data_IF_761083381663
#
_entry.id   IF_761083381663
#
_cell.length_a   1.000
_cell.length_b   1.000
_cell.length_c   1.000
_cell.angle_alpha   90.00
_cell.angle_beta   90.00
_cell.angle_gamma   90.00
#
_symmetry.space_group_name_H-M   'P 1'
#
loop_
_entity.id
_entity.type
_entity.pdbx_description
1 polymer ?
#
# COMPACT_ATOMS: atom_id res chain seq x y z
N UNK A 1 37.52 -5.85 16.32
CA UNK A 1 36.43 -7.42 16.47
C UNK A 1 35.91 -7.02 14.71
N UNK A 2 36.24 -8.04 13.74
CA UNK A 2 35.83 -8.21 12.73
C UNK A 2 34.23 -8.86 12.69
N UNK A 3 33.50 -7.78 12.69
CA UNK A 3 31.89 -8.54 11.80
C UNK A 3 32.01 -8.82 10.55
N UNK A 4 31.78 -9.98 10.26
CA UNK A 4 31.65 -10.82 9.23
C UNK A 4 29.94 -10.90 8.56
N UNK A 5 30.03 -10.08 7.84
CA UNK A 5 28.75 -9.52 7.24
C UNK A 5 28.25 -10.46 6.12
N UNK A 6 27.85 -11.69 5.98
CA UNK A 6 27.41 -12.69 5.16
C UNK A 6 26.53 -11.84 4.20
N UNK A 7 26.68 -11.26 2.74
CA UNK A 7 25.69 -11.00 1.87
C UNK A 7 25.54 -11.78 0.45
N UNK A 8 25.27 -13.01 1.42
CA UNK A 8 25.26 -14.56 0.35
C UNK A 8 23.72 -14.06 -0.18
N UNK A 9 23.41 -14.29 -1.59
CA UNK A 9 21.95 -14.69 -1.48
C UNK A 9 21.79 -15.68 -1.76
N UNK A 10 21.36 -16.49 -0.23
CA UNK A 10 21.03 -17.71 0.07
C UNK A 10 20.57 -18.27 -0.79
N UNK A 11 21.11 -19.44 -1.49
CA UNK A 11 20.95 -20.70 -2.28
C UNK A 11 19.09 -21.10 -1.75
N UNK A 12 18.09 -20.91 -2.38
CA UNK A 12 17.15 -22.16 -2.58
C UNK A 12 16.68 -22.74 -1.57
N UNK A 13 15.15 -22.31 -1.34
CA UNK A 13 13.70 -22.78 -0.69
C UNK A 13 13.92 -23.59 0.26
N UNK A 14 15.44 -24.15 0.81
CA UNK A 14 15.37 -24.36 2.10
C UNK A 14 15.53 -23.81 3.19
N UNK A 15 15.45 -22.77 3.16
CA UNK A 15 15.67 -21.65 4.68
C UNK A 15 14.19 -20.94 5.18
N UNK A 16 13.46 -20.88 3.65
CA UNK A 16 12.05 -20.31 4.01
C UNK A 16 10.89 -21.74 4.77
N UNK A 17 11.22 -22.74 4.83
CA UNK A 17 10.24 -23.83 5.11
C UNK A 17 10.64 -24.17 6.61
N UNK A 18 12.04 -23.97 6.96
CA UNK A 18 12.82 -24.25 8.10
C UNK A 18 12.40 -22.79 8.90
N UNK A 19 12.35 -21.50 8.27
CA UNK A 19 12.45 -20.12 8.89
C UNK A 19 11.28 -20.48 9.78
N UNK A 20 9.76 -20.80 8.60
CA UNK A 20 8.05 -20.72 8.49
C UNK A 20 8.17 -22.03 9.66
N UNK A 21 8.71 -23.08 10.15
CA UNK A 21 8.77 -23.83 11.18
C UNK A 21 9.32 -23.31 12.53
N UNK A 22 10.70 -22.55 12.41
CA UNK A 22 11.05 -22.20 13.62
C UNK A 22 9.79 -21.02 14.08
N UNK A 23 9.70 -20.03 12.99
CA UNK A 23 8.66 -18.79 13.46
C UNK A 23 6.93 -19.79 14.09
N UNK A 24 6.68 -20.82 13.46
CA UNK A 24 5.13 -21.57 14.17
C UNK A 24 6.13 -21.86 15.09
N UNK A 25 6.90 -22.84 15.43
CA UNK A 25 7.66 -23.43 17.01
C UNK A 25 7.67 -22.60 17.95
N UNK A 26 8.57 -21.54 17.89
CA UNK A 26 8.84 -20.55 18.88
C UNK A 26 7.65 -19.06 18.88
N UNK A 27 6.34 -19.33 18.30
CA UNK A 27 5.37 -18.37 17.87
C UNK A 27 5.26 -17.38 19.45
N UNK A 28 5.18 -18.22 20.36
CA UNK A 28 5.37 -17.12 21.73
C UNK A 28 6.32 -16.69 22.37
N UNK A 29 7.11 -17.18 22.22
CA UNK A 29 8.55 -16.24 22.37
C UNK A 29 8.91 -15.39 21.58
N UNK A 30 8.76 -15.15 20.19
CA UNK A 30 8.40 -14.68 19.31
C UNK A 30 7.70 -13.57 19.60
N UNK A 31 6.30 -13.59 20.13
CA UNK A 31 5.39 -13.04 20.06
C UNK A 31 5.55 -12.02 21.93
N UNK A 32 5.85 -12.62 22.65
CA UNK A 32 6.53 -12.19 24.03
C UNK A 32 7.75 -11.15 23.36
N UNK A 33 8.66 -11.19 22.67
CA UNK A 33 10.18 -10.42 22.24
C UNK A 33 9.58 -9.15 21.71
N UNK A 34 8.68 -9.31 20.52
CA UNK A 34 7.84 -8.12 20.11
C UNK A 34 6.72 -7.26 20.75
N UNK A 35 6.08 -7.74 22.08
CA UNK A 35 5.52 -7.41 22.84
C UNK A 35 6.33 -6.28 23.54
N UNK A 36 7.58 -6.84 24.05
CA UNK A 36 8.77 -6.59 24.96
C UNK A 36 9.35 -5.24 24.03
N UNK A 37 9.90 -5.16 22.88
CA UNK A 37 10.23 -4.44 22.04
C UNK A 37 9.26 -2.95 21.38
N UNK A 38 8.07 -3.26 21.16
CA UNK A 38 7.12 -2.69 21.52
C UNK A 38 6.68 -1.51 22.39
N UNK A 39 7.10 -1.88 23.95
CA UNK A 39 7.23 -1.20 24.83
C UNK A 39 8.09 0.03 24.33
N UNK A 40 9.02 -0.63 24.09
CA UNK A 40 10.91 0.09 24.09
C UNK A 40 10.56 1.07 22.84
N UNK A 41 9.97 1.05 21.68
CA UNK A 41 9.94 1.78 20.37
C UNK A 41 9.40 2.85 20.58
N UNK A 42 9.48 3.86 19.21
CA UNK A 42 8.65 4.80 18.97
C UNK A 42 7.79 4.02 17.81
N UNK A 43 6.56 5.31 17.95
CA UNK A 43 5.41 4.79 16.94
C UNK A 43 5.51 5.20 15.20
N UNK A 44 6.66 6.29 15.16
CA UNK A 44 7.20 6.81 14.41
C UNK A 44 8.17 5.79 13.53
N UNK A 45 8.70 5.02 14.28
CA UNK A 45 9.73 3.91 13.57
C UNK A 45 9.31 2.81 12.91
N UNK A 46 7.87 2.49 13.40
CA UNK A 46 7.22 1.05 12.95
C UNK A 46 7.69 0.59 11.67
N UNK A 47 8.03 1.39 10.30
CA UNK A 47 8.37 0.94 9.40
C UNK A 47 9.28 0.59 8.75
N UNK A 48 10.32 0.33 9.41
CA UNK A 48 11.72 0.22 9.54
C UNK A 48 11.95 -1.45 10.03
N UNK A 49 12.01 -3.01 9.63
CA UNK A 49 12.02 -4.15 9.54
C UNK A 49 13.02 -4.14 10.86
N UNK A 50 12.53 -5.33 11.55
CA UNK A 50 13.15 -5.29 13.40
C UNK A 50 14.47 -6.33 13.46
N UNK A 51 15.24 -6.27 14.24
CA UNK A 51 16.24 -7.15 14.98
C UNK A 51 15.82 -7.67 16.18
N UNK A 52 15.01 -8.49 16.87
CA UNK A 52 14.89 -9.42 17.44
C UNK A 52 15.24 -10.28 17.82
N UNK A 53 16.32 -10.30 19.25
CA UNK A 53 17.08 -11.26 19.79
C UNK A 53 16.41 -12.00 20.96
N UNK A 54 16.28 -13.75 20.41
CA UNK A 54 15.55 -14.60 21.48
C UNK A 54 16.47 -15.14 21.88
N UNK A 55 16.55 -15.35 23.63
CA UNK A 55 18.00 -15.68 24.42
C UNK A 55 17.81 -17.39 23.81
N UNK A 56 19.32 -17.80 23.62
CA UNK A 56 19.25 -19.16 23.12
C UNK A 56 18.61 -20.39 24.70
N UNK A 57 18.41 -19.88 25.65
CA UNK A 57 17.60 -20.91 26.66
C UNK A 57 16.36 -21.29 26.23
N UNK A 58 15.77 -20.24 25.59
CA UNK A 58 14.29 -20.74 24.97
C UNK A 58 14.26 -21.25 23.80
N UNK A 59 15.53 -21.78 22.98
CA UNK A 59 15.67 -22.30 22.06
C UNK A 59 15.78 -24.13 22.11
N UNK A 60 15.82 -24.29 23.00
CA UNK A 60 16.73 -25.56 23.36
C UNK A 60 15.60 -26.86 22.40
N UNK A 61 16.24 -27.34 21.53
CA UNK A 61 16.12 -28.81 20.97
C UNK A 61 16.29 -29.85 21.67
N UNK A 62 15.67 -30.79 21.98
CA UNK A 62 15.53 -32.02 22.65
C UNK A 62 16.25 -32.99 21.69
N UNK A 63 17.90 -33.44 22.20
CA UNK A 63 18.77 -34.42 21.36
C UNK A 63 18.87 -35.40 21.78
N UNK A 64 18.38 -36.00 20.63
CA UNK A 64 18.19 -37.50 20.69
C UNK A 64 19.68 -38.46 20.45
N UNK A 65 20.28 -38.71 21.70
CA UNK A 65 21.44 -39.63 21.58
C UNK A 65 20.94 -41.36 22.15
N UNK A 66 22.05 -41.74 20.73
CA UNK A 66 22.09 -43.11 21.13
C UNK A 66 22.67 -43.61 22.55
N UNK A 67 21.64 -44.00 24.20
CA UNK A 67 22.15 -44.63 25.17
C UNK A 67 22.57 -46.08 25.24
N UNK A 68 23.27 -46.20 26.46
CA UNK A 68 23.53 -47.99 26.30
C UNK A 68 22.45 -48.59 27.48
N UNK A 69 21.31 -48.05 27.39
CA UNK A 69 19.98 -48.09 27.81
C UNK A 69 18.96 -49.29 26.87
N UNK A 70 18.49 -50.22 27.73
CA UNK A 70 17.59 -51.03 26.95
C UNK A 70 18.12 -52.61 26.49
N UNK A 71 17.07 -53.74 25.94
CA UNK A 71 18.19 -54.81 25.32
C UNK A 71 18.47 -54.57 23.63
N UNK A 72 19.63 -54.93 23.77
CA UNK A 72 20.69 -54.25 22.65
C UNK A 72 20.72 -56.02 22.28
N UNK A 73 20.51 -55.84 20.93
CA UNK A 73 20.92 -57.18 20.26
C UNK A 73 22.38 -56.79 19.39
N UNK A 74 23.27 -57.37 19.47
CA UNK A 74 24.67 -57.31 18.35
C UNK A 74 24.87 -58.15 18.34
N UNK A 75 25.28 -58.52 16.63
CA UNK A 75 25.82 -59.96 16.12
C UNK A 75 27.60 -59.40 16.06
N UNK A 76 28.04 -60.07 17.04
CA UNK A 76 29.66 -59.89 17.00
C UNK A 76 30.25 -61.46 15.90
N UNK A 77 31.17 -60.90 14.89
CA UNK A 77 31.34 -61.93 14.10
C UNK A 77 32.72 -62.45 14.73
N UNK A 78 33.19 -63.71 14.54
CA UNK A 78 34.08 -64.03 14.91
C UNK A 78 34.32 -65.01 16.31
N UNK A 79 33.41 -65.94 16.99
CA UNK A 79 33.09 -66.16 18.02
C UNK A 79 33.25 -67.97 17.95
N UNK A 80 35.06 -68.13 18.74
CA UNK A 80 35.11 -69.26 19.02
C UNK A 80 35.73 -69.48 19.93
N UNK A 81 35.34 -68.91 21.31
CA UNK A 81 35.25 -69.16 22.41
C UNK A 81 33.68 -69.25 23.43
N UNK A 82 32.49 -68.83 23.09
CA UNK A 82 31.42 -68.61 23.90
C UNK A 82 30.52 -69.38 23.16
N UNK A 83 29.49 -69.86 23.94
CA UNK A 83 28.18 -70.61 23.46
C UNK A 83 26.77 -70.39 23.98
N UNK A 84 25.74 -70.41 22.89
CA UNK A 84 23.94 -69.91 23.31
C UNK A 84 24.23 -69.91 25.24
N UNK A 85 24.49 -68.79 25.53
CA UNK A 85 23.84 -68.76 27.44
C UNK A 85 24.81 -67.80 28.00
N UNK A 86 26.07 -68.13 27.45
CA UNK A 86 27.17 -67.52 28.13
C UNK A 86 26.92 -66.04 28.69
N UNK A 87 27.52 -65.64 29.69
CA UNK A 87 27.60 -64.29 30.02
C UNK A 87 28.67 -63.39 29.85
N UNK A 88 28.84 -62.90 29.12
CA UNK A 88 30.02 -61.80 28.66
C UNK A 88 29.98 -60.55 29.64
N UNK A 89 31.23 -60.30 30.41
CA UNK A 89 31.20 -59.28 30.89
C UNK A 89 31.32 -58.08 30.30
N UNK A 90 30.10 -56.90 30.81
CA UNK A 90 29.74 -56.15 29.98
C UNK A 90 31.68 -55.14 30.12
N UNK A 91 31.65 -54.41 28.70
CA UNK A 91 32.56 -53.78 28.40
C UNK A 91 33.05 -52.77 29.30
N UNK A 92 33.90 -52.69 30.80
CA UNK A 92 33.85 -51.60 31.29
C UNK A 92 34.24 -50.48 29.79
N UNK A 93 33.50 -49.47 30.09
CA UNK A 93 33.37 -48.00 29.23
C UNK A 93 35.08 -47.70 28.80
N UNK A 94 35.61 -48.10 27.42
CA UNK A 94 36.80 -47.40 27.22
C UNK A 94 37.10 -45.70 27.50
N UNK A 95 37.72 -45.04 28.67
CA UNK A 95 38.05 -44.33 28.35
C UNK A 95 39.70 -44.36 26.96
N UNK A 96 39.37 -43.26 26.23
CA UNK A 96 40.74 -43.18 25.17
C UNK A 96 39.15 -41.42 24.87
N UNK A 97 39.82 -40.13 24.34
CA UNK A 97 41.46 -39.98 24.84
C UNK A 97 41.04 -38.57 25.01
N UNK A 98 42.12 -38.07 25.54
CA UNK A 98 42.17 -36.55 26.16
C UNK A 98 41.77 -35.13 25.33
N UNK A 99 40.79 -34.65 25.82
CA UNK A 99 40.37 -33.31 25.41
C UNK A 99 40.50 -32.25 26.76
N UNK A 100 41.18 -31.41 26.72
CA UNK A 100 41.14 -30.77 28.29
C UNK A 100 40.10 -30.26 28.67
N UNK A 101 39.94 -30.30 30.12
CA UNK A 101 39.12 -29.51 30.90
C UNK A 101 39.21 -28.19 30.83
N UNK A 102 38.59 -27.24 30.03
CA UNK A 102 38.42 -25.93 30.10
C UNK A 102 37.04 -26.08 31.32
N UNK A 103 38.06 -25.27 32.53
CA UNK A 103 37.37 -24.59 33.87
C UNK A 103 35.79 -23.70 32.86
N UNK A 104 35.09 -24.42 32.49
CA UNK A 104 34.09 -23.01 32.35
C UNK A 104 34.02 -22.04 33.67
N UNK A 105 34.83 -21.31 33.48
CA UNK A 105 34.63 -19.73 34.54
C UNK A 105 32.93 -19.66 34.63
N UNK A 106 32.67 -18.74 35.46
CA UNK A 106 31.70 -18.56 36.08
C UNK A 106 30.80 -17.47 35.59
N UNK A 107 31.90 -17.04 34.76
CA UNK A 107 32.02 -15.87 33.30
C UNK A 107 31.67 -16.34 32.15
N UNK A 108 30.82 -17.11 31.67
CA UNK A 108 30.81 -18.08 30.40
C UNK A 108 29.89 -17.01 29.55
N UNK A 109 30.22 -15.97 28.88
CA UNK A 109 29.83 -15.01 27.97
C UNK A 109 29.60 -15.89 26.94
N UNK A 110 28.57 -16.26 25.88
CA UNK A 110 28.50 -16.68 24.69
C UNK A 110 27.46 -18.14 24.40
N UNK A 111 26.58 -17.49 25.33
CA UNK A 111 24.93 -17.99 24.35
C UNK A 111 24.64 -17.22 23.16
N UNK A 112 25.18 -17.60 22.06
CA UNK A 112 24.88 -16.45 21.00
C UNK A 112 23.14 -16.72 20.73
N UNK A 113 23.08 -15.37 21.45
CA UNK A 113 21.54 -14.65 21.10
C UNK A 113 21.24 -14.90 19.31
N UNK A 114 20.25 -15.40 18.96
CA UNK A 114 19.46 -15.49 17.99
C UNK A 114 18.80 -14.39 17.38
N UNK A 115 19.50 -13.94 16.89
CA UNK A 115 19.18 -12.45 16.37
C UNK A 115 18.51 -12.48 14.93
N UNK A 116 16.99 -12.19 15.15
CA UNK A 116 16.64 -12.49 13.53
C UNK A 116 15.97 -10.90 13.02
N UNK A 117 15.67 -11.05 12.05
CA UNK A 117 15.30 -10.06 10.79
C UNK A 117 14.06 -9.82 10.67
N UNK A 118 12.83 -9.58 11.01
CA UNK A 118 11.21 -9.86 10.85
C UNK A 118 11.61 -7.98 9.66
N UNK A 119 10.43 -8.94 8.76
CA UNK A 119 9.73 -7.93 8.01
C UNK A 119 8.79 -7.10 8.66
N UNK A 120 8.35 -5.55 8.09
CA UNK A 120 7.09 -5.10 8.50
C UNK A 120 6.11 -5.73 8.68
N UNK A 121 5.52 -6.35 7.51
CA UNK A 121 4.32 -6.98 7.32
C UNK A 121 4.25 -8.33 8.57
N UNK A 122 5.52 -9.15 9.10
CA UNK A 122 5.04 -10.17 9.89
C UNK A 122 5.05 -9.55 11.41
N UNK A 123 6.04 -8.55 11.69
CA UNK A 123 5.68 -7.73 12.94
C UNK A 123 4.51 -7.55 13.15
N UNK A 124 3.88 -6.78 12.05
CA UNK A 124 2.24 -6.68 12.62
C UNK A 124 1.98 -7.84 12.30
N UNK A 125 1.61 -8.38 11.87
CA UNK A 125 0.73 -9.45 11.59
C UNK A 125 1.15 -10.35 13.14
N UNK A 126 2.19 -10.45 13.65
CA UNK A 126 2.70 -10.96 15.15
C UNK A 126 1.63 -10.22 16.40
N UNK A 127 2.03 -9.12 15.79
CA UNK A 127 1.31 -8.00 16.81
C UNK A 127 -0.06 -7.75 16.98
N UNK A 128 -0.67 -7.63 15.54
CA UNK A 128 -1.97 -7.67 15.70
C UNK A 128 -3.01 -8.92 15.98
N UNK A 129 -2.08 -10.09 16.24
CA UNK A 129 -2.39 -11.34 16.28
C UNK A 129 -2.40 -11.43 18.02
N UNK A 130 -1.98 -10.74 18.80
CA UNK A 130 -2.20 -10.45 20.20
C UNK A 130 -3.00 -9.30 20.52
N UNK A 131 -3.67 -8.77 19.53
CA UNK A 131 -4.42 -7.70 20.04
C UNK A 131 -6.13 -8.49 19.22
N UNK A 132 -6.11 -10.03 18.67
CA UNK A 132 -7.72 -10.42 18.63
C UNK A 132 -8.50 -9.65 17.67
N UNK A 133 -8.22 -9.04 16.58
CA UNK A 133 -9.01 -8.07 15.99
C UNK A 133 -9.69 -8.63 14.65
N UNK A 134 -10.53 -9.64 14.88
CA UNK A 134 -10.84 -10.75 13.46
C UNK A 134 -11.59 -9.57 12.45
N UNK A 135 -11.84 -8.12 12.84
CA UNK A 135 -12.92 -7.72 12.06
C UNK A 135 -12.21 -6.15 11.47
N UNK A 136 -10.83 -6.42 10.98
CA UNK A 136 -10.06 -5.46 10.44
C UNK A 136 -9.63 -5.49 9.06
N UNK A 137 -9.76 -6.66 9.13
CA UNK A 137 -9.52 -7.65 7.39
C UNK A 137 -10.95 -6.78 6.51
N UNK A 138 -12.02 -6.74 7.36
CA UNK A 138 -13.15 -6.43 6.72
C UNK A 138 -13.52 -5.17 6.01
N UNK A 139 -13.01 -4.70 7.02
CA UNK A 139 -12.87 -2.92 6.77
C UNK A 139 -11.77 -2.56 5.47
N UNK A 140 -10.96 -2.93 5.53
CA UNK A 140 -9.99 -2.76 4.27
C UNK A 140 -10.28 -2.50 3.06
N UNK A 141 -11.45 -3.25 2.57
CA UNK A 141 -12.08 -3.59 1.58
C UNK A 141 -13.09 -1.95 1.54
N UNK A 142 -13.54 -1.45 2.05
CA UNK A 142 -14.19 -0.64 2.38
C UNK A 142 -13.77 0.97 2.10
N UNK A 143 -12.43 0.87 0.93
CA UNK A 143 -12.20 2.65 0.73
C UNK A 143 -13.19 3.02 0.07
N UNK A 144 -13.52 4.47 0.04
CA UNK A 144 -14.59 5.25 -0.47
C UNK A 144 -13.74 6.36 -1.18
N UNK A 145 -13.52 6.10 -2.41
CA UNK A 145 -12.88 6.98 -3.34
C UNK A 145 -13.75 7.81 -3.45
N UNK A 146 -12.95 9.28 -3.07
CA UNK A 146 -13.29 10.57 -3.08
C UNK A 146 -13.16 10.81 -4.89
N UNK A 147 -13.85 11.43 -5.19
CA UNK A 147 -13.80 11.84 -6.58
C UNK A 147 -14.23 13.59 -6.86
N UNK A 148 -13.62 14.08 -8.12
CA UNK A 148 -13.86 15.87 -8.29
C UNK A 148 -14.15 15.44 -9.31
N UNK A 149 -15.19 15.96 -10.07
CA UNK A 149 -15.44 17.00 -11.39
C UNK A 149 -15.00 17.88 -12.01
N UNK A 150 -13.71 17.70 -12.76
CA UNK A 150 -13.83 18.39 -13.59
C UNK A 150 -13.94 18.88 -15.06
N UNK A 151 -13.26 19.96 -15.55
CA UNK A 151 -13.95 20.73 -16.96
C UNK A 151 -12.89 19.74 -17.73
N UNK A 152 -13.14 18.68 -18.90
CA UNK A 152 -12.09 17.93 -19.39
C UNK A 152 -12.55 18.30 -20.85
N UNK A 153 -13.02 19.79 -21.36
CA UNK A 153 -12.89 20.09 -22.63
C UNK A 153 -14.50 19.88 -23.40
N UNK A 154 -15.04 19.33 -24.74
CA UNK A 154 -15.71 18.93 -25.44
C UNK A 154 -16.05 18.12 -25.99
N UNK A 155 -16.92 17.00 -26.00
CA UNK A 155 -17.34 16.34 -26.82
C UNK A 155 -18.26 15.99 -27.50
N UNK A 156 -18.69 15.23 -28.46
CA UNK A 156 -19.40 14.79 -29.88
C UNK A 156 -21.06 14.35 -29.60
N UNK A 157 -20.86 13.90 -28.13
CA UNK A 157 -22.20 13.23 -27.93
C UNK A 157 -22.09 13.74 -25.93
N UNK A 158 -23.16 12.98 -25.33
CA UNK A 158 -23.21 13.71 -24.50
C UNK A 158 -25.02 14.14 -24.16
N UNK A 159 -25.39 14.29 -22.72
CA UNK A 159 -27.01 14.52 -21.93
C UNK A 159 -26.91 16.11 -22.67
N UNK A 160 -27.97 15.91 -23.17
CA UNK A 160 -28.69 17.09 -23.66
C UNK A 160 -28.33 18.79 -22.92
N UNK A 161 -28.38 18.58 -21.08
CA UNK A 161 -28.40 19.53 -20.25
C UNK A 161 -26.65 20.29 -20.44
N UNK A 162 -26.02 19.10 -21.18
CA UNK A 162 -24.12 19.81 -20.89
C UNK A 162 -24.33 20.27 -22.65
N UNK A 163 -25.28 20.82 -23.59
CA UNK A 163 -24.76 20.94 -24.80
C UNK A 163 -23.90 22.37 -24.40
N UNK A 164 -23.12 22.74 -25.38
CA UNK A 164 -22.57 23.63 -25.68
C UNK A 164 -23.11 24.51 -26.88
N UNK A 165 -24.53 25.54 -26.72
CA UNK A 165 -25.02 26.22 -27.77
C UNK A 165 -23.80 26.76 -28.66
N UNK A 166 -22.88 27.33 -28.20
CA UNK A 166 -21.85 28.34 -28.78
C UNK A 166 -21.41 27.72 -30.24
N UNK A 167 -20.99 26.53 -29.73
CA UNK A 167 -19.56 25.51 -30.54
C UNK A 167 -20.56 24.78 -31.18
N UNK A 168 -21.66 24.32 -30.63
CA UNK A 168 -22.75 23.18 -31.53
C UNK A 168 -23.27 24.67 -32.94
N UNK A 169 -23.45 25.95 -32.61
CA UNK A 169 -24.33 26.60 -33.30
C UNK A 169 -22.93 26.78 -34.51
N UNK A 170 -21.47 26.60 -34.27
CA UNK A 170 -20.41 27.55 -34.91
C UNK A 170 -20.37 26.54 -35.93
N UNK A 171 -20.63 25.61 -35.78
CA UNK A 171 -20.06 23.87 -36.31
C UNK A 171 -20.98 23.78 -37.29
N UNK A 172 -22.72 24.05 -37.00
CA UNK A 172 -24.02 23.93 -37.85
C UNK A 172 -23.70 24.93 -38.94
N UNK A 173 -23.20 26.34 -38.00
CA UNK A 173 -23.14 27.46 -39.69
C UNK A 173 -22.12 27.20 -40.39
N UNK A 174 -21.03 26.49 -39.86
CA UNK A 174 -19.89 25.60 -40.74
C UNK A 174 -20.01 24.74 -41.66
N UNK A 175 -20.86 24.24 -41.59
CA UNK A 175 -21.78 22.86 -42.36
C UNK A 175 -22.36 23.55 -42.95
N UNK A 176 -23.04 24.27 -42.78
CA UNK A 176 -24.42 25.09 -43.17
C UNK A 176 -23.79 25.87 -45.04
N UNK A 177 -22.22 26.35 -44.41
CA UNK A 177 -21.96 27.65 -45.48
C UNK A 177 -21.09 26.34 -46.62
N UNK A 178 -20.54 25.33 -46.09
CA UNK A 178 -19.90 24.38 -46.60
C UNK A 178 -21.07 23.85 -47.96
N UNK A 179 -21.63 22.80 -47.33
CA UNK A 179 -22.96 22.56 -48.35
C UNK A 179 -23.42 23.23 -48.99
N UNK A 180 -23.43 24.42 -48.59
CA UNK A 180 -24.47 25.92 -49.75
C UNK A 180 -23.94 26.23 -50.31
N UNK A 181 -22.64 26.32 -50.08
CA UNK A 181 -21.26 27.06 -51.19
C UNK A 181 -21.79 26.35 -52.66
N UNK A 182 -21.36 25.22 -53.11
CA UNK A 182 -21.42 24.89 -54.51
C UNK A 182 -22.93 25.24 -55.02
N UNK A 183 -24.00 25.09 -54.40
CA UNK A 183 -24.96 25.82 -54.84
C UNK A 183 -25.58 27.42 -55.13
N UNK A 184 -24.99 27.93 -54.72
CA UNK A 184 -24.80 28.91 -54.15
C UNK A 184 -23.98 30.28 -55.43
N UNK A 185 -22.60 29.22 -55.11
CA UNK A 185 -22.22 29.53 -56.60
C UNK A 185 -22.45 29.72 -58.29
N UNK A 186 -22.71 28.41 -58.32
CA UNK A 186 -24.35 27.72 -59.73
C UNK A 186 -25.31 28.54 -59.69
N UNK A 187 -25.96 29.38 -58.86
CA UNK A 187 -26.89 30.11 -58.25
C UNK A 187 -26.78 31.22 -58.88
N UNK A 188 -25.56 31.75 -58.42
CA UNK A 188 -25.08 32.99 -59.01
C UNK A 188 -25.29 32.94 -60.58
N UNK A 189 -24.45 31.81 -60.93
CA UNK A 189 -23.76 32.30 -62.19
C UNK A 189 -24.88 31.69 -63.10
N UNK A 190 -26.11 30.95 -62.90
CA UNK A 190 -27.55 31.00 -63.37
C UNK A 190 -28.03 32.15 -63.38
N UNK A 191 -28.09 33.25 -62.07
CA UNK A 191 -28.71 33.95 -62.21
C UNK A 191 -28.34 35.31 -63.40
N UNK A 192 -27.22 34.82 -63.58
CA UNK A 192 -26.17 36.18 -64.01
C UNK A 192 -26.69 35.78 -65.98
N UNK A 193 -26.41 34.57 -65.75
CA UNK A 193 -26.62 33.94 -67.40
C UNK A 193 -28.26 34.45 -67.98
N UNK A 194 -29.19 34.46 -66.79
CA UNK A 194 -30.46 34.77 -67.06
C UNK A 194 -30.62 36.23 -66.89
N UNK A 195 -30.20 36.98 -66.56
CA UNK A 195 -29.91 38.66 -66.64
C UNK A 195 -29.62 38.88 -68.37
N UNK A 196 -28.19 38.05 -68.54
CA UNK A 196 -27.86 38.10 -69.91
C UNK A 196 -28.94 38.06 -71.05
N UNK A 197 -29.84 37.13 -71.07
CA UNK A 197 -30.38 36.58 -72.05
C UNK A 197 -31.36 37.55 -72.22
N UNK A 198 -32.28 37.40 -70.71
CA UNK A 198 -33.17 39.01 -70.59
C UNK A 198 -33.41 40.29 -71.50
N UNK A 199 -31.91 40.29 -71.68
CA UNK A 199 -31.11 41.88 -72.22
C UNK A 199 -30.87 41.66 -73.37
N UNK A 200 -30.76 40.50 -73.82
CA UNK A 200 -30.49 40.25 -75.69
C UNK A 200 -31.57 40.52 -76.49
N UNK A 201 -31.66 41.26 -77.73
CA UNK A 201 -32.39 41.53 -78.65
C UNK A 201 -33.53 40.25 -79.36
N UNK A 202 -33.01 39.32 -79.23
CA UNK A 202 -34.00 37.66 -79.42
C UNK A 202 -33.77 36.91 -78.61
N UNK A 203 -34.42 36.79 -77.31
CA UNK A 203 -33.92 36.02 -76.40
C UNK A 203 -34.73 34.18 -77.07
N UNK A 204 -33.64 33.52 -76.69
CA UNK A 204 -33.96 32.19 -77.00
C UNK A 204 -35.40 31.27 -76.26
N UNK A 205 -36.54 31.30 -75.60
CA UNK A 205 -37.53 31.15 -75.27
C UNK A 205 -36.91 29.88 -74.13
N UNK A 206 -36.47 29.10 -74.94
CA UNK A 206 -36.29 27.09 -74.33
C UNK A 206 -35.09 27.70 -73.28
N UNK A 207 -34.08 28.32 -73.34
CA UNK A 207 -33.09 29.00 -72.71
C UNK A 207 -33.40 29.00 -71.11
N UNK A 208 -33.78 30.23 -71.57
CA UNK A 208 -34.74 31.09 -70.46
C UNK A 208 -35.48 30.23 -69.28
N UNK A 209 -36.48 29.80 -70.42
CA UNK A 209 -37.25 28.17 -69.33
C UNK A 209 -36.10 27.38 -68.53
N UNK A 210 -35.58 27.24 -68.98
CA UNK A 210 -34.23 25.80 -68.28
C UNK A 210 -33.37 26.57 -67.22
N UNK A 211 -33.10 27.77 -67.68
CA UNK A 211 -32.26 28.54 -66.58
C UNK A 211 -33.42 28.66 -65.23
N UNK A 212 -34.36 29.03 -65.99
CA UNK A 212 -35.81 29.79 -64.73
C UNK A 212 -35.67 28.15 -63.77
N UNK A 213 -36.21 26.82 -64.34
CA UNK A 213 -36.25 25.71 -63.60
C UNK A 213 -34.98 25.62 -62.80
N UNK A 214 -33.79 26.05 -63.20
CA UNK A 214 -32.03 25.19 -62.60
C UNK A 214 -32.20 25.87 -61.22
N UNK A 215 -32.49 27.11 -61.53
CA UNK A 215 -32.86 28.63 -60.36
C UNK A 215 -33.54 27.91 -59.36
N UNK A 216 -34.93 27.58 -59.80
CA UNK A 216 -35.38 27.42 -59.18
C UNK A 216 -35.39 25.57 -57.97
N UNK A 217 -34.38 24.82 -58.83
CA UNK A 217 -34.10 23.67 -58.07
C UNK A 217 -33.00 24.20 -57.49
N UNK A 218 -31.87 25.01 -57.38
CA UNK A 218 -30.43 25.51 -56.75
C UNK A 218 -31.06 25.95 -55.50
N UNK A 219 -32.27 26.53 -55.50
CA UNK A 219 -32.66 27.12 -54.39
C UNK A 219 -33.88 26.46 -53.77
N UNK A 220 -34.09 25.24 -54.19
CA UNK A 220 -34.44 24.33 -53.04
C UNK A 220 -33.53 23.66 -52.66
N UNK A 221 -32.61 22.83 -52.93
CA UNK A 221 -31.68 22.34 -52.78
C UNK A 221 -30.61 23.45 -51.82
N UNK A 222 -30.31 24.64 -51.98
CA UNK A 222 -29.92 25.48 -50.82
C UNK A 222 -30.87 25.65 -49.48
N UNK A 223 -31.93 25.65 -49.93
CA UNK A 223 -33.04 25.61 -48.78
C UNK A 223 -33.66 24.14 -47.83
N UNK A 224 -33.08 23.53 -48.65
CA UNK A 224 -33.09 21.62 -47.99
C UNK A 224 -32.37 21.64 -47.07
N UNK A 225 -31.04 22.34 -46.90
CA UNK A 225 -29.81 22.30 -46.13
C UNK A 225 -30.72 22.32 -44.70
N UNK A 226 -30.21 21.50 -43.72
CA UNK A 226 -30.71 21.55 -42.42
C UNK A 226 -29.89 22.77 -41.57
N UNK A 227 -30.14 23.42 -40.40
CA UNK A 227 -30.15 24.21 -39.76
C UNK A 227 -29.26 24.13 -38.79
N UNK A 228 -29.67 22.48 -37.98
CA UNK A 228 -28.58 22.00 -37.15
C UNK A 228 -28.62 20.73 -37.26
N UNK A 229 -27.61 19.79 -36.96
CA UNK A 229 -27.97 18.26 -37.47
C UNK A 229 -26.81 17.54 -35.99
N UNK A 230 -27.51 16.03 -35.74
CA UNK A 230 -27.01 15.77 -34.34
C UNK A 230 -24.94 15.88 -34.90
N UNK A 231 -24.85 15.73 -35.65
CA UNK A 231 -23.22 15.86 -36.04
C UNK A 231 -22.49 17.09 -35.67
N UNK A 232 -23.53 17.94 -35.68
CA UNK A 232 -23.01 19.55 -35.37
C UNK A 232 -22.93 20.06 -33.64
N UNK A 233 -23.27 18.99 -32.62
CA UNK A 233 -23.92 18.93 -31.43
C UNK A 233 -22.47 18.89 -30.70
N UNK A 234 -21.95 19.88 -30.03
CA UNK A 234 -21.25 19.73 -29.00
C UNK A 234 -21.88 19.48 -27.22
N UNK A 235 -20.60 18.75 -26.37
CA UNK A 235 -21.54 18.75 -25.27
C UNK A 235 -19.99 19.32 -24.15
N UNK A 236 -20.29 19.91 -23.43
CA UNK A 236 -19.05 20.20 -22.48
C UNK A 236 -18.93 18.85 -21.41
N UNK A 237 -17.65 18.05 -21.63
CA UNK A 237 -17.27 17.18 -20.86
C UNK A 237 -16.72 17.08 -19.76
N UNK A 238 -17.22 16.65 -18.77
CA UNK A 238 -16.63 16.35 -16.85
C UNK A 238 -16.42 15.19 -17.15
N UNK A 239 -15.09 14.88 -16.61
CA UNK A 239 -14.59 13.49 -15.80
C UNK A 239 -14.44 14.06 -14.68
N UNK A 240 -14.52 12.39 -13.78
CA UNK A 240 -14.51 12.06 -12.73
C UNK A 240 -12.88 12.20 -12.38
N UNK A 241 -12.05 12.87 -11.76
CA UNK A 241 -11.22 12.42 -11.34
C UNK A 241 -10.91 11.55 -9.57
N UNK A 242 -10.06 11.00 -8.87
CA UNK A 242 -9.54 10.77 -8.11
C UNK A 242 -8.94 11.60 -7.38
N UNK A 243 -9.78 12.31 -6.26
CA UNK A 243 -8.77 13.03 -5.28
C UNK A 243 -8.21 12.12 -4.49
N UNK A 244 -7.11 12.28 -4.12
CA UNK A 244 -5.94 11.56 -3.07
C UNK A 244 -6.43 12.48 -1.63
N UNK A 245 -6.58 12.30 -0.93
CA UNK A 245 -6.40 12.77 0.54
C UNK A 245 -5.29 12.66 0.80
N UNK A 246 -4.48 13.96 0.62
CA UNK A 246 -3.13 13.62 0.95
C UNK A 246 -2.53 13.56 2.19
N UNK A 247 -3.60 14.64 3.17
CA UNK A 247 -2.92 14.57 4.35
C UNK A 247 -3.81 14.41 5.30
N UNK A 248 -3.28 13.54 6.83
CA UNK A 248 -3.82 13.10 7.87
C UNK A 248 -3.40 14.27 9.64
N UNK A 249 -4.15 14.37 10.17
CA UNK A 249 -3.32 14.63 11.48
C UNK A 249 -3.92 13.95 12.59
N UNK A 250 -2.72 13.39 13.55
CA UNK A 250 -3.56 12.41 14.53
C UNK A 250 -2.44 12.76 16.04
N UNK A 251 -3.92 13.43 16.74
CA UNK A 251 -4.14 13.86 18.02
C UNK A 251 -3.67 12.35 19.01
N UNK A 252 -3.03 12.35 19.51
CA UNK A 252 -2.56 11.48 20.57
C UNK A 252 -2.82 12.09 21.98
N UNK A 253 -3.91 11.91 22.89
CA UNK A 253 -3.97 12.30 23.98
C UNK A 253 -3.89 11.29 25.27
N UNK A 254 -3.57 11.21 25.85
CA UNK A 254 -2.95 10.29 27.32
C UNK A 254 -3.53 11.08 28.46
N UNK A 255 -4.19 10.53 29.67
CA UNK A 255 -3.96 11.34 30.96
C UNK A 255 -2.99 10.41 31.00
N UNK A 256 -2.08 11.03 32.23
CA UNK A 256 -0.54 10.84 32.98
C UNK A 256 -1.07 10.41 34.87
N UNK A 257 -2.00 10.66 34.86
CA UNK A 257 -2.58 10.22 36.52
C UNK A 257 -1.98 9.66 37.19
N UNK A 258 -1.76 9.45 38.53
CA UNK A 258 -1.60 8.13 39.41
C UNK A 258 -2.58 7.00 39.18
N UNK A 259 -3.37 6.81 38.09
CA UNK A 259 -4.50 6.24 37.68
C UNK A 259 -3.74 5.40 36.29
N UNK A 260 -2.56 5.95 36.43
CA UNK A 260 -2.67 5.31 34.35
C UNK A 260 -1.20 4.47 35.04
N UNK A 261 -1.31 3.06 35.37
CA UNK A 261 -0.59 2.38 35.50
C UNK A 261 0.40 1.55 33.66
N UNK A 262 1.80 1.10 34.54
CA UNK A 262 2.20 0.75 33.22
C UNK A 262 1.45 0.14 32.13
N UNK A 263 0.47 -1.17 32.58
CA UNK A 263 -0.22 -1.88 31.20
C UNK A 263 -1.29 -1.60 30.53
N UNK A 264 -1.82 -0.13 31.20
CA UNK A 264 -2.80 0.61 30.61
C UNK A 264 -1.81 1.75 29.50
N UNK A 265 -1.25 2.32 29.95
CA UNK A 265 -0.07 2.89 28.71
C UNK A 265 0.86 1.93 27.73
N UNK A 266 0.48 0.69 28.29
CA UNK A 266 1.05 -0.14 27.08
C UNK A 266 -0.12 -0.71 26.35
N UNK A 267 -1.47 -0.27 26.67
CA UNK A 267 -2.60 -0.95 25.78
C UNK A 267 -2.60 0.53 24.82
N UNK A 268 -2.63 1.96 25.59
CA UNK A 268 -2.83 3.07 24.84
C UNK A 268 -1.41 3.10 23.98
N UNK A 269 -0.72 2.86 24.39
CA UNK A 269 0.26 2.88 23.41
C UNK A 269 0.42 1.97 22.15
N UNK A 270 -0.16 0.46 22.42
CA UNK A 270 -0.32 -0.12 21.41
C UNK A 270 -1.48 0.41 20.07
N UNK A 271 -2.55 1.10 20.77
CA UNK A 271 -3.80 1.36 20.40
C UNK A 271 -3.08 2.08 19.25
N UNK A 272 -2.36 3.47 19.87
CA UNK A 272 -1.82 4.55 18.88
C UNK A 272 -1.07 4.19 17.49
N UNK A 273 -0.25 2.83 18.02
CA UNK A 273 0.59 2.70 17.11
C UNK A 273 -0.59 1.79 15.75
N UNK A 274 -1.45 1.51 16.41
CA UNK A 274 -2.76 0.74 15.29
C UNK A 274 -3.09 1.50 14.55
N UNK A 275 -3.77 2.75 15.14
CA UNK A 275 -4.21 4.18 14.25
C UNK A 275 -3.16 4.71 13.61
N UNK A 276 -1.86 5.11 13.55
CA UNK A 276 -0.25 5.16 12.93
C UNK A 276 -0.59 4.24 11.74
N UNK A 277 -0.23 3.08 11.95
CA UNK A 277 -0.25 1.85 10.89
C UNK A 277 -1.92 2.38 9.95
N UNK A 278 -2.81 1.97 10.31
CA UNK A 278 -4.02 2.81 9.71
C UNK A 278 -4.18 3.89 8.81
N UNK A 279 -3.75 4.66 9.35
CA UNK A 279 -3.43 6.06 8.89
C UNK A 279 -2.86 6.44 7.68
N UNK A 280 -1.25 5.50 8.23
CA UNK A 280 -0.28 5.39 6.88
C UNK A 280 -0.40 4.63 5.46
N UNK A 281 -1.49 3.60 5.57
CA UNK A 281 -2.18 2.39 4.85
C UNK A 281 -3.22 3.90 3.86
N UNK A 282 -3.71 4.47 4.65
CA UNK A 282 -5.22 5.61 3.54
C UNK A 282 -4.77 6.90 2.95
N UNK A 283 -3.53 7.43 4.18
CA UNK A 283 -2.85 8.84 3.66
C UNK A 283 -1.20 8.63 3.60
N UNK A 284 -1.24 10.13 2.11
CA UNK A 284 -0.01 9.96 2.46
C UNK A 284 1.17 10.64 3.35
N UNK A 285 0.37 11.56 3.80
CA UNK A 285 1.95 12.36 4.86
C UNK A 285 0.24 12.38 6.04
N UNK A 286 1.29 11.81 7.29
CA UNK A 286 0.56 12.24 8.49
C UNK A 286 1.45 13.19 9.48
N UNK A 287 1.07 14.05 10.28
CA UNK A 287 1.61 14.67 11.51
C UNK A 287 1.32 13.85 12.77
N UNK A 288 2.11 13.74 13.99
CA UNK A 288 1.53 13.46 15.39
C UNK A 288 1.77 14.72 15.86
N UNK A 289 0.95 14.84 17.17
CA UNK A 289 0.82 15.40 17.97
C UNK A 289 0.07 15.12 19.49
N UNK A 290 1.62 14.86 20.21
CA UNK A 290 1.12 14.32 21.49
C UNK A 290 0.81 15.19 22.53
N UNK A 291 -0.14 14.74 23.31
CA UNK A 291 -0.93 15.49 24.24
C UNK A 291 -0.97 15.06 25.40
N UNK A 292 -0.29 15.26 26.54
CA UNK A 292 -0.61 15.08 27.77
C UNK A 292 -0.99 15.74 28.74
N UNK A 293 -2.69 15.00 29.57
CA UNK A 293 -3.20 15.79 30.01
C UNK A 293 -3.03 15.30 31.91
N UNK A 294 -2.59 16.34 32.61
CA UNK A 294 -3.01 16.58 34.18
C UNK A 294 -4.15 16.96 34.63
N UNK A 295 -3.77 18.26 35.49
CA UNK A 295 -4.21 19.39 35.98
C UNK A 295 -4.31 20.25 34.55
N UNK A 296 -3.09 20.41 33.60
CA UNK A 296 -3.10 21.05 32.86
C UNK A 296 -2.70 20.69 31.37
N UNK A 297 -3.18 20.76 30.19
CA UNK A 297 -2.79 19.90 29.27
C UNK A 297 -1.20 20.88 28.38
N UNK A 298 -0.76 19.97 27.86
CA UNK A 298 0.59 20.13 27.32
C UNK A 298 0.89 19.21 26.14
N UNK A 299 1.34 20.45 24.95
CA UNK A 299 2.18 19.48 23.70
C UNK A 299 3.18 19.14 24.25
N UNK A 300 4.02 17.62 23.84
CA UNK A 300 4.85 17.01 24.43
C UNK A 300 5.60 16.36 23.56
N UNK A 301 6.74 15.81 23.34
CA UNK A 301 7.42 14.98 22.40
C UNK A 301 7.36 13.44 22.84
N UNK A 302 7.00 12.96 21.24
CA UNK A 302 6.73 11.33 21.88
C UNK A 302 7.49 10.51 22.98
N UNK A 303 8.77 10.75 23.22
CA UNK A 303 9.53 10.08 24.14
C UNK A 303 9.44 10.82 25.88
N UNK A 304 8.71 12.18 25.44
CA UNK A 304 8.09 12.67 26.63
C UNK A 304 7.10 11.89 27.34
N UNK A 305 6.01 11.76 25.96
CA UNK A 305 4.30 11.07 26.39
C UNK A 305 4.56 10.02 26.85
N UNK A 306 5.58 8.82 26.41
CA UNK A 306 5.91 7.84 27.17
C UNK A 306 6.87 7.25 28.36
N UNK A 307 8.16 7.66 28.03
CA UNK A 307 9.14 8.04 29.23
C UNK A 307 8.40 8.49 30.69
N UNK A 308 8.04 9.40 30.36
CA UNK A 308 7.87 10.28 31.64
C UNK A 308 7.13 9.83 32.77
N UNK A 309 7.36 8.59 33.19
CA UNK A 309 6.60 8.54 34.40
C UNK A 309 7.83 8.56 35.43
N UNK A 310 8.90 8.50 35.44
CA UNK A 310 9.92 8.39 36.56
C UNK A 310 11.11 9.42 36.57
N UNK A 311 10.59 10.56 36.27
CA UNK A 311 11.23 12.08 36.69
C UNK A 311 10.14 13.05 36.32
N UNK A 312 9.84 13.46 37.23
CA UNK A 312 9.56 15.29 37.50
C UNK A 312 10.72 15.89 38.68
N UNK A 313 12.12 16.10 37.93
CA UNK A 313 12.78 17.18 38.94
C UNK A 313 12.95 17.79 37.64
N UNK A 314 12.68 19.64 37.72
CA UNK A 314 13.28 21.00 37.05
C UNK A 314 14.22 20.62 36.28
N UNK A 315 14.52 21.59 34.93
CA UNK A 315 13.90 22.53 34.84
C UNK A 315 14.18 23.05 33.16
N UNK A 316 13.50 24.35 33.16
CA UNK A 316 13.50 24.46 31.46
C UNK A 316 14.61 25.40 31.35
N UNK A 317 15.07 25.41 30.10
CA UNK A 317 14.83 26.79 29.58
C UNK A 317 14.05 26.86 28.12
N UNK A 318 13.40 27.60 28.05
CA UNK A 318 12.53 27.86 26.90
C UNK A 318 13.60 28.44 25.74
N UNK A 319 13.66 27.69 24.54
CA UNK A 319 14.47 28.42 23.41
C UNK A 319 13.63 28.05 22.33
N UNK A 320 12.60 28.32 21.82
CA UNK A 320 11.72 28.71 20.64
C UNK A 320 12.81 29.58 19.77
N UNK A 321 12.82 29.30 18.85
CA UNK A 321 13.08 30.39 17.21
C UNK A 321 12.56 29.72 15.88
N UNK A 322 12.00 30.37 15.48
CA UNK A 322 11.16 30.10 14.25
C UNK A 322 11.93 29.27 13.21
#
# INVERSE_FOLDING_TARGET
>A
MSQLIDRRQNAGKKSTVNRQRFLRRYKNHIKRAVSDAVGRRSITEIDQGEQISIPAKDISEPHFRHGQGGQVERVLPGNDEFITGDRIKRPSGGGSGGGGGSQASDSGEGEDDFVFQLTREEFLELYFEDLELPDLVKKELARINTFKSIRAGVTSSGTPTNINVLRSMRQATARRIALASPYKRQLRLAEKELEHLQQSAAPEQLEVLRLQRDIEFLKKKIRAVPFIDTLDLRYNNRIRVPVPSTQAVMFCIMDVSGSMDEPKKDIAKRFFILLYLFLTRNYEKIELVFIRHHTSAKEVNEEDFFILAKRVVQSCPVLWNY
#
